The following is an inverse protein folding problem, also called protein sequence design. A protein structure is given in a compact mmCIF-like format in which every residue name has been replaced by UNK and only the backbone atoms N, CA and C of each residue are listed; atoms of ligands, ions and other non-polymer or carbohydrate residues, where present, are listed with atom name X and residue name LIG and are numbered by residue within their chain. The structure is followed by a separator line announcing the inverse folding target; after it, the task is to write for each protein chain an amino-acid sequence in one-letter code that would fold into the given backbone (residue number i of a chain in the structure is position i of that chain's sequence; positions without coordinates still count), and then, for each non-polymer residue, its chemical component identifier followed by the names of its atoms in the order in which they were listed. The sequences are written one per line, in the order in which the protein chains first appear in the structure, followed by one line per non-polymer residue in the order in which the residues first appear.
data_IF_206407310589
#
_entry.id   IF_206407310589
#
_cell.length_a   1.000
_cell.length_b   1.000
_cell.length_c   1.000
_cell.angle_alpha   90.00
_cell.angle_beta   90.00
_cell.angle_gamma   90.00
#
_symmetry.space_group_name_H-M   'P 1'
#
loop_
_entity.id
_entity.type
_entity.pdbx_description
1 polymer ?
#
# COMPACT_ATOMS: atom_id res chain seq x y z
N UNK A 1 -15.05 1.67 -11.78
CA UNK A 1 -13.99 1.52 -12.04
C UNK A 1 -13.10 1.30 -10.69
N UNK A 2 -12.09 -0.13 -10.60
CA UNK A 2 -11.21 -0.48 -9.82
C UNK A 2 -10.02 0.73 -9.53
N UNK A 3 -9.53 0.85 -8.77
CA UNK A 3 -7.69 1.53 -9.11
C UNK A 3 -7.02 0.45 -9.74
N UNK A 4 -7.18 -0.07 -9.22
CA UNK A 4 -6.01 -1.52 -10.26
C UNK A 4 -6.75 -1.72 -11.61
N UNK A 5 -8.03 -1.43 -11.91
CA UNK A 5 -8.20 -1.45 -13.72
C UNK A 5 -7.99 -0.26 -14.25
N UNK A 6 -8.01 1.22 -13.42
CA UNK A 6 -7.20 2.72 -14.17
C UNK A 6 -5.83 2.05 -14.22
N UNK A 7 -5.59 1.91 -13.49
CA UNK A 7 -3.79 1.63 -13.52
C UNK A 7 -3.65 0.79 -14.63
N UNK A 8 -4.14 -0.65 -14.81
CA UNK A 8 -3.86 -1.12 -16.24
C UNK A 8 -3.96 -0.13 -17.21
N UNK A 9 -5.77 0.20 -17.51
CA UNK A 9 -5.97 1.00 -18.40
C UNK A 9 -5.06 1.96 -18.62
N UNK A 10 -4.33 2.88 -18.03
CA UNK A 10 -3.16 3.86 -17.89
C UNK A 10 -2.06 3.31 -18.62
N UNK A 11 -1.55 2.01 -17.84
CA UNK A 11 -0.30 1.22 -18.81
C UNK A 11 -0.51 0.40 -20.00
N UNK A 12 -1.79 -0.09 -20.55
CA UNK A 12 -2.23 -0.63 -21.73
C UNK A 12 -1.82 1.22 -22.45
N UNK A 13 -2.64 2.25 -22.68
CA UNK A 13 -1.59 2.93 -23.72
C UNK A 13 -0.81 3.85 -23.78
N UNK A 14 0.08 3.59 -22.88
CA UNK A 14 1.25 3.69 -23.00
C UNK A 14 2.12 3.98 -24.41
N UNK A 15 2.59 4.77 -25.14
CA UNK A 15 3.63 5.18 -26.59
C UNK A 15 4.64 3.95 -26.46
N UNK A 16 4.95 2.78 -25.51
CA UNK A 16 6.74 2.62 -25.53
C UNK A 16 6.62 1.12 -26.41
N UNK A 17 5.95 1.21 -27.54
CA UNK A 17 6.02 -0.02 -28.81
C UNK A 17 7.71 0.42 -29.84
N UNK A 18 7.71 1.23 -29.85
CA UNK A 18 9.09 1.68 -30.55
C UNK A 18 10.07 1.17 -30.44
N UNK A 19 10.71 0.66 -29.44
CA UNK A 19 11.77 -0.28 -29.54
C UNK A 19 11.39 -2.10 -29.04
N UNK A 20 11.93 -2.57 -29.91
CA UNK A 20 11.30 -3.91 -30.25
C UNK A 20 12.38 -5.08 -29.10
N UNK A 21 13.34 -4.73 -28.29
CA UNK A 21 13.83 -4.71 -27.16
C UNK A 21 12.61 -5.01 -25.96
N UNK A 22 11.89 -3.64 -25.98
CA UNK A 22 11.29 -3.60 -24.99
C UNK A 22 10.08 -4.04 -24.69
N UNK A 23 9.54 -4.05 -26.72
CA UNK A 23 8.32 -5.13 -26.82
C UNK A 23 8.50 -6.38 -26.28
N UNK A 24 9.55 -7.05 -26.70
CA UNK A 24 10.07 -8.33 -26.12
C UNK A 24 9.92 -8.88 -24.90
N UNK A 25 10.22 -7.29 -23.73
CA UNK A 25 10.69 -7.69 -22.49
C UNK A 25 9.19 -7.39 -21.73
N UNK A 26 8.59 -6.96 -22.49
CA UNK A 26 7.21 -6.41 -21.85
C UNK A 26 6.60 -7.62 -21.98
N UNK A 27 6.20 -8.66 -23.01
CA UNK A 27 5.37 -9.34 -23.93
C UNK A 27 5.88 -10.57 -22.40
N UNK A 28 7.10 -10.67 -22.26
CA UNK A 28 7.89 -11.70 -21.34
C UNK A 28 7.32 -11.65 -20.08
N UNK A 29 7.20 -10.17 -19.54
CA UNK A 29 5.95 -10.09 -18.31
C UNK A 29 5.19 -10.66 -18.06
N UNK A 30 4.20 -10.44 -19.29
CA UNK A 30 3.09 -11.14 -19.42
C UNK A 30 3.14 -12.56 -18.94
N UNK A 31 3.88 -13.35 -19.91
CA UNK A 31 4.18 -14.76 -20.27
C UNK A 31 4.59 -15.42 -18.90
N UNK A 32 5.31 -15.05 -18.12
CA UNK A 32 5.87 -15.47 -16.66
C UNK A 32 4.49 -15.23 -15.89
N UNK A 33 3.16 -14.87 -15.66
CA UNK A 33 2.49 -14.50 -14.58
C UNK A 33 1.42 -15.74 -14.60
N UNK A 34 0.74 -15.99 -13.65
CA UNK A 34 -0.32 -16.99 -13.80
C UNK A 34 -1.54 -16.80 -14.61
N UNK A 35 -1.93 -15.62 -14.98
CA UNK A 35 -3.04 -15.54 -15.90
C UNK A 35 -2.67 -16.15 -17.32
N UNK A 36 -1.67 -16.64 -17.40
CA UNK A 36 -1.07 -17.01 -19.09
C UNK A 36 -1.74 -18.60 -18.96
N UNK A 37 -2.14 -19.18 -19.52
CA UNK A 37 -2.36 -20.87 -19.60
C UNK A 37 -1.78 -21.46 -20.99
N UNK A 38 -0.50 -22.24 -20.81
CA UNK A 38 0.02 -22.45 -22.08
C UNK A 38 -0.26 -24.02 -21.56
N UNK A 39 -1.08 -24.83 -22.55
CA UNK A 39 -1.18 -26.13 -23.31
C UNK A 39 0.40 -26.19 -24.69
N UNK A 40 -0.23 -27.90 -24.33
CA UNK A 40 0.95 -28.52 -25.75
C UNK A 40 0.58 -27.69 -27.11
N UNK A 41 -0.23 -26.92 -27.61
CA UNK A 41 -0.41 -26.17 -28.89
C UNK A 41 -0.53 -24.83 -28.65
N UNK A 42 -0.74 -24.43 -27.70
CA UNK A 42 -1.45 -23.01 -27.41
C UNK A 42 -1.30 -22.33 -25.76
N UNK A 43 -1.04 -20.66 -26.67
CA UNK A 43 -1.10 -19.82 -25.49
C UNK A 43 -2.18 -19.33 -25.63
N UNK A 44 -2.53 -18.74 -23.44
CA UNK A 44 -3.88 -18.48 -23.92
C UNK A 44 -3.83 -17.36 -22.72
N UNK A 45 -4.29 -15.99 -23.27
CA UNK A 45 -3.80 -14.68 -22.08
C UNK A 45 -5.44 -14.53 -22.15
N UNK A 46 -6.54 -14.28 -20.38
CA UNK A 46 -7.27 -13.83 -20.58
C UNK A 46 -7.86 -12.65 -19.42
N UNK A 47 -8.47 -11.55 -19.87
CA UNK A 47 -8.63 -10.40 -18.40
C UNK A 47 -9.61 -10.03 -18.98
N UNK A 48 -10.49 -9.23 -18.02
CA UNK A 48 -11.81 -8.46 -17.68
C UNK A 48 -11.57 -7.16 -18.43
N UNK A 49 -10.40 -6.63 -18.72
CA UNK A 49 -9.77 -5.69 -19.69
C UNK A 49 -9.50 -5.67 -20.87
N UNK A 50 -10.46 -5.06 -21.94
CA UNK A 50 -10.69 -4.84 -22.99
C UNK A 50 -8.71 -3.92 -23.44
N UNK A 51 -8.87 -2.89 -22.70
CA UNK A 51 -7.07 -2.04 -22.73
C UNK A 51 -6.47 -3.21 -22.56
N UNK A 52 -6.47 -4.51 -21.60
CA UNK A 52 -5.34 -5.24 -21.27
C UNK A 52 -5.08 -6.19 -22.80
N UNK A 53 -6.13 -6.48 -22.89
CA UNK A 53 -5.80 -7.05 -24.50
C UNK A 53 -5.57 -6.87 -25.65
N UNK A 54 -5.97 -5.63 -26.02
CA UNK A 54 -5.41 -4.42 -26.92
C UNK A 54 -4.20 -4.37 -26.90
N UNK A 55 -3.55 -4.19 -25.67
CA UNK A 55 -1.97 -4.22 -25.12
C UNK A 55 -1.21 -5.88 -25.95
N UNK A 56 -1.62 -6.53 -25.12
CA UNK A 56 -1.18 -7.86 -25.78
C UNK A 56 -1.02 -8.06 -26.99
N UNK A 57 -2.27 -7.71 -27.48
CA UNK A 57 -2.31 -7.97 -29.36
C UNK A 57 -1.70 -7.35 -29.70
N UNK A 58 -1.14 -5.98 -29.78
CA UNK A 58 -0.16 -4.71 -30.26
C UNK A 58 0.97 -5.38 -30.03
N UNK A 59 1.52 -5.87 -28.66
CA UNK A 59 2.54 -6.71 -28.52
C UNK A 59 3.70 -7.33 -29.37
N UNK A 60 2.08 -8.38 -29.94
CA UNK A 60 2.41 -9.92 -30.15
C UNK A 60 2.46 -9.03 -32.03
N UNK A 61 1.67 -8.21 -32.31
CA UNK A 61 1.49 -8.01 -33.50
C UNK A 61 2.69 -7.02 -34.24
N UNK A 62 3.66 -6.24 -33.22
CA UNK A 62 5.00 -5.31 -32.92
C UNK A 62 6.09 -6.13 -33.11
N UNK A 63 6.02 -8.21 -32.88
CA UNK A 63 7.00 -8.76 -33.03
C UNK A 63 6.78 -9.74 -34.25
N UNK A 64 5.93 -9.73 -35.13
CA UNK A 64 5.15 -9.85 -36.31
C UNK A 64 4.58 -11.35 -36.00
N UNK A 65 4.08 -11.48 -34.56
CA UNK A 65 2.77 -12.92 -34.77
C UNK A 65 1.36 -12.26 -35.06
N UNK A 66 1.33 -12.37 -36.30
CA UNK A 66 -0.52 -11.55 -36.26
C UNK A 66 -0.92 -13.09 -36.30
N UNK A 67 -1.03 -14.75 -36.16
CA UNK A 67 -2.23 -15.59 -36.03
C UNK A 67 -2.43 -15.60 -34.77
N UNK A 68 -3.36 -14.81 -34.27
CA UNK A 68 -3.81 -14.75 -32.83
C UNK A 68 -5.56 -14.36 -33.01
N UNK A 69 -6.23 -15.20 -32.29
CA UNK A 69 -7.82 -15.01 -31.96
C UNK A 69 -7.88 -14.13 -31.07
N UNK A 70 -8.88 -13.35 -30.99
CA UNK A 70 -9.59 -12.60 -29.79
C UNK A 70 -11.42 -12.94 -29.32
N UNK A 71 -11.44 -14.31 -28.28
CA UNK A 71 -12.35 -14.08 -28.01
C UNK A 71 -13.24 -13.48 -26.83
N UNK A 72 -14.37 -13.27 -27.05
CA UNK A 72 -15.19 -12.90 -25.57
C UNK A 72 -16.01 -13.53 -25.17
N UNK A 73 -16.07 -13.93 -23.61
CA UNK A 73 -17.35 -15.13 -23.38
C UNK A 73 -17.56 -13.88 -22.09
N UNK A 74 -18.97 -13.27 -21.82
CA UNK A 74 -19.29 -12.39 -21.35
C UNK A 74 -18.55 -11.32 -21.06
N UNK A 75 -17.79 -11.04 -20.03
CA UNK A 75 -16.79 -9.88 -19.43
C UNK A 75 -15.79 -10.40 -19.73
N UNK A 76 -15.52 -11.55 -20.31
CA UNK A 76 -13.63 -11.85 -19.79
C UNK A 76 -13.29 -12.04 -21.42
N UNK A 77 -12.30 -11.70 -21.80
CA UNK A 77 -11.80 -11.13 -23.31
C UNK A 77 -10.68 -12.36 -23.12
N UNK A 78 -10.47 -13.42 -24.01
CA UNK A 78 -9.26 -14.03 -24.07
C UNK A 78 -8.54 -14.18 -25.36
N UNK A 79 -7.30 -13.68 -25.37
CA UNK A 79 -6.64 -13.93 -26.74
C UNK A 79 -5.81 -15.01 -26.50
N UNK A 80 -5.86 -16.24 -28.23
CA UNK A 80 -5.26 -16.77 -28.06
C UNK A 80 -4.39 -16.96 -29.54
N UNK A 81 -3.01 -17.77 -29.29
CA UNK A 81 -2.22 -17.66 -30.05
C UNK A 81 -1.25 -19.02 -30.27
N UNK A 82 -0.76 -19.65 -31.11
CA UNK A 82 0.16 -21.10 -31.14
C UNK A 82 1.08 -21.08 -30.41
N UNK A 83 1.92 -21.55 -29.60
CA UNK A 83 3.38 -21.98 -28.89
C UNK A 83 4.34 -21.50 -29.98
N UNK A 84 4.07 -22.64 -31.36
CA UNK A 84 5.34 -22.48 -32.49
C UNK A 84 5.32 -20.88 -32.55
N UNK A 85 4.40 -20.11 -32.79
CA UNK A 85 4.69 -18.90 -33.29
C UNK A 85 4.94 -17.54 -32.42
N UNK A 86 5.12 -17.89 -30.97
CA UNK A 86 6.01 -17.20 -30.33
C UNK A 86 7.22 -17.76 -30.19
N UNK A 87 7.25 -18.96 -29.97
CA UNK A 87 8.53 -19.71 -29.98
C UNK A 87 9.85 -19.52 -30.67
N UNK A 88 9.15 -19.15 -32.13
CA UNK A 88 10.35 -18.72 -32.61
C UNK A 88 10.80 -17.11 -32.82
N UNK A 89 10.24 -16.47 -32.29
CA UNK A 89 10.06 -15.35 -31.53
C UNK A 89 10.89 -15.07 -30.76
N UNK A 90 10.57 -16.01 -29.39
CA UNK A 90 11.10 -15.83 -28.11
C UNK A 90 11.18 -16.56 -27.56
N UNK A 91 12.90 -16.81 -26.86
CA UNK A 91 13.10 -17.89 -26.19
C UNK A 91 13.10 -17.52 -24.52
N UNK A 92 12.38 -17.86 -23.83
CA UNK A 92 11.88 -17.51 -22.62
C UNK A 92 13.30 -17.61 -21.35
N UNK A 93 13.62 -18.47 -21.76
CA UNK A 93 14.29 -19.00 -20.77
C UNK A 93 16.12 -18.42 -20.84
N UNK A 94 16.14 -18.14 -22.32
CA UNK A 94 17.87 -17.59 -22.49
C UNK A 94 17.59 -16.08 -22.16
N UNK A 95 16.08 -15.53 -22.13
CA UNK A 95 15.77 -14.25 -21.18
C UNK A 95 15.88 -14.03 -20.26
N UNK A 96 14.99 -15.01 -19.07
CA UNK A 96 14.97 -14.91 -18.08
C UNK A 96 16.19 -15.02 -17.60
N UNK A 97 17.33 -15.60 -18.24
CA UNK A 97 19.10 -16.34 -17.69
C UNK A 97 19.64 -15.08 -17.76
N UNK A 98 19.84 -13.98 -18.84
CA UNK A 98 20.20 -12.43 -19.39
C UNK A 98 19.89 -11.70 -18.37
N UNK A 99 20.74 -11.26 -17.46
CA UNK A 99 20.70 -9.92 -16.82
C UNK A 99 20.34 -8.79 -17.84
N UNK A 100 18.84 -8.14 -17.74
CA UNK A 100 18.68 -7.05 -18.16
C UNK A 100 19.85 -5.79 -17.41
N UNK A 101 20.29 -5.15 -18.66
CA UNK A 101 21.04 -4.19 -18.34
C UNK A 101 20.53 -2.70 -18.98
N UNK A 102 19.57 -3.04 -19.43
CA UNK A 102 18.74 -1.94 -20.34
C UNK A 102 17.90 -1.64 -19.34
N UNK A 103 17.54 -0.47 -18.81
CA UNK A 103 16.48 0.27 -17.63
C UNK A 103 15.09 0.32 -18.33
N UNK A 104 15.31 0.36 -20.01
CA UNK A 104 13.95 0.24 -20.78
C UNK A 104 13.09 -1.09 -20.87
N UNK A 105 14.08 -1.78 -21.34
CA UNK A 105 13.63 -3.38 -20.76
C UNK A 105 13.57 -3.90 -19.47
N UNK A 106 14.15 -3.31 -18.69
CA UNK A 106 14.06 -3.84 -17.18
C UNK A 106 12.48 -3.11 -16.44
N UNK A 107 12.01 -2.06 -17.10
CA UNK A 107 10.70 -1.28 -16.63
C UNK A 107 9.57 -2.61 -17.19
N UNK A 108 10.08 -2.14 -18.63
CA UNK A 108 9.05 -2.78 -19.42
C UNK A 108 8.52 -4.23 -19.04
N UNK A 109 9.68 -5.02 -18.51
CA UNK A 109 9.15 -6.42 -18.28
C UNK A 109 8.84 -6.41 -17.32
N UNK A 110 9.11 -5.24 -16.21
CA UNK A 110 7.85 -5.34 -14.74
C UNK A 110 6.46 -4.78 -14.92
N UNK A 111 6.42 -4.21 -16.24
CA UNK A 111 5.05 -3.35 -16.62
C UNK A 111 4.60 -4.61 -17.11
N UNK A 112 5.04 -5.61 -18.09
CA UNK A 112 4.24 -6.52 -18.37
C UNK A 112 3.56 -7.52 -17.26
N UNK A 113 4.55 -7.97 -16.42
CA UNK A 113 3.91 -8.97 -15.30
C UNK A 113 3.31 -8.32 -14.68
N UNK A 114 2.86 -6.67 -14.07
CA UNK A 114 2.25 -6.23 -13.62
C UNK A 114 0.68 -6.47 -14.69
N UNK A 115 0.57 -5.46 -16.03
CA UNK A 115 -0.12 -6.02 -16.89
C UNK A 115 -0.90 -7.33 -16.38
N UNK A 116 0.16 -8.63 -16.95
CA UNK A 116 -0.51 -10.07 -16.99
C UNK A 116 -0.60 -10.56 -15.49
N UNK A 117 -0.55 -10.23 -14.61
CA UNK A 117 -0.45 -11.20 -13.24
C UNK A 117 -0.96 -10.10 -11.78
N UNK A 118 -0.61 -8.36 -12.46
CA UNK A 118 -0.86 -7.42 -11.27
C UNK A 118 -2.32 -7.38 -10.66
N UNK A 119 -2.10 -6.64 -9.23
CA UNK A 119 -3.29 -6.71 -8.89
C UNK A 119 -2.68 -5.25 -7.53
N UNK A 120 -3.81 -4.34 -7.39
CA UNK A 120 -3.37 -3.27 -6.42
C UNK A 120 -5.11 -2.65 -5.77
N UNK A 121 -5.12 -2.87 -4.54
CA UNK A 121 -6.23 -2.50 -3.76
C UNK A 121 -6.35 -0.55 -3.65
N UNK A 122 -7.45 -0.51 -4.02
CA UNK A 122 -8.05 1.08 -3.65
C UNK A 122 -7.21 1.90 -2.12
N UNK A 123 -6.08 2.66 -2.71
CA UNK A 123 -5.64 3.40 -1.53
C UNK A 123 -6.02 3.55 -0.18
N UNK A 124 -7.20 4.47 -0.47
CA UNK A 124 -8.15 4.50 0.28
C UNK A 124 -8.55 3.93 2.14
N UNK A 125 -8.70 2.46 1.70
CA UNK A 125 -8.53 0.90 2.42
C UNK A 125 -7.24 0.86 2.97
N UNK A 126 -6.62 -0.07 2.38
CA UNK A 126 -5.50 -1.46 2.61
C UNK A 126 -4.14 -0.95 1.17
N UNK A 127 -3.17 -0.29 1.84
CA UNK A 127 -2.03 -0.41 1.31
C UNK A 127 -2.00 -2.23 0.49
N UNK A 128 -2.13 -2.67 -0.95
CA UNK A 128 -1.42 -3.48 -1.08
C UNK A 128 -1.73 -3.90 -2.70
N UNK A 129 -0.58 -4.20 -3.36
CA UNK A 129 -0.29 -4.35 -4.44
C UNK A 129 0.49 -5.42 -4.48
N UNK A 130 -0.07 -6.79 -5.48
CA UNK A 130 0.13 -7.83 -5.78
C UNK A 130 0.59 -8.45 -7.50
N UNK A 131 1.90 -9.39 -7.33
CA UNK A 131 2.13 -9.49 -9.11
C UNK A 131 1.79 -11.45 -8.76
N UNK A 132 0.97 -11.99 -9.60
CA UNK A 132 0.92 -13.38 -8.73
C UNK A 132 1.77 -13.96 -10.13
N UNK A 133 2.27 -15.33 -9.73
CA UNK A 133 3.23 -16.26 -10.75
C UNK A 133 3.38 -17.18 -10.77
N UNK A 134 3.13 -18.42 -11.78
CA UNK A 134 2.75 -20.08 -11.07
C UNK A 134 3.90 -20.41 -11.37
N UNK A 135 5.40 -19.94 -11.37
CA UNK A 135 6.24 -20.37 -11.00
C UNK A 135 7.30 -19.80 -9.97
N UNK A 136 7.86 -20.15 -8.56
CA UNK A 136 8.75 -19.16 -8.24
C UNK A 136 10.11 -18.90 -8.41
N UNK A 137 10.48 -19.29 -10.09
CA UNK A 137 11.77 -18.63 -10.36
C UNK A 137 11.44 -17.53 -11.12
N UNK A 138 10.21 -17.19 -11.12
CA UNK A 138 9.65 -16.12 -12.01
C UNK A 138 9.14 -14.67 -10.96
N UNK A 139 8.62 -15.39 -9.71
CA UNK A 139 8.87 -14.41 -8.57
C UNK A 139 9.84 -13.63 -8.19
N UNK A 140 10.92 -15.11 -8.14
CA UNK A 140 12.31 -14.50 -7.60
C UNK A 140 13.41 -13.39 -8.76
N UNK A 141 13.08 -13.72 -9.63
CA UNK A 141 13.63 -12.87 -11.01
C UNK A 141 13.01 -11.58 -10.87
N UNK A 142 11.74 -11.47 -11.03
CA UNK A 142 11.44 -9.80 -10.49
C UNK A 142 11.41 -9.18 -9.34
N UNK A 143 11.47 -9.66 -8.36
CA UNK A 143 11.74 -9.79 -7.33
C UNK A 143 13.34 -8.71 -7.51
N UNK A 144 14.06 -9.84 -8.14
CA UNK A 144 15.76 -9.54 -7.55
C UNK A 144 15.78 -8.02 -8.96
N UNK A 145 15.23 -7.91 -9.89
CA UNK A 145 15.15 -6.56 -10.79
C UNK A 145 14.63 -5.39 -10.11
N UNK A 146 13.91 -5.51 -9.15
CA UNK A 146 12.82 -4.50 -7.80
C UNK A 146 13.59 -4.38 -7.27
N UNK A 147 14.31 -4.85 -6.78
CA UNK A 147 15.85 -4.93 -5.84
C UNK A 147 16.79 -4.15 -6.13
N UNK A 148 17.02 -4.15 -7.42
CA UNK A 148 18.22 -2.94 -8.06
C UNK A 148 17.71 -1.56 -8.31
N UNK A 149 16.59 -1.48 -7.72
CA UNK A 149 16.01 0.12 -7.87
C UNK A 149 15.40 -0.03 -6.63
N UNK A 150 15.93 -0.24 -5.69
CA UNK A 150 15.42 -0.16 -3.97
C UNK A 150 13.49 -0.17 -3.81
N UNK A 151 13.28 -1.34 -4.52
CA UNK A 151 11.98 -1.28 -4.79
C UNK A 151 11.33 -2.91 -4.03
N UNK A 152 11.80 -3.05 -2.07
CA UNK A 152 11.49 -4.24 -1.58
C UNK A 152 9.77 -4.89 -1.61
N UNK A 153 9.83 -5.76 -2.21
CA UNK A 153 8.58 -6.58 -2.62
C UNK A 153 8.94 -8.02 -1.46
N UNK A 154 7.57 -8.67 -1.01
CA UNK A 154 7.83 -9.96 -0.34
C UNK A 154 7.11 -10.96 -1.09
N UNK A 155 7.58 -12.27 -1.43
CA UNK A 155 7.50 -13.32 -1.59
C UNK A 155 6.39 -14.25 -1.03
N UNK A 156 5.29 -14.67 -1.22
CA UNK A 156 4.51 -15.35 -0.54
C UNK A 156 3.91 -16.99 -1.31
N UNK A 157 4.72 -18.07 -0.54
CA UNK A 157 4.03 -18.65 -1.33
C UNK A 157 2.41 -19.11 -1.17
N UNK A 158 1.75 -19.49 -2.04
CA UNK A 158 0.05 -20.26 -2.03
C UNK A 158 0.37 -21.16 -2.87
N UNK A 159 -0.93 -21.86 -2.00
CA UNK A 159 -0.95 -23.06 -2.90
C UNK A 159 -1.03 -23.84 -3.87
N UNK A 160 -1.02 -23.25 -5.11
CA UNK A 160 -0.88 -22.94 -6.30
C UNK A 160 -0.27 -22.49 -7.11
N UNK A 161 0.37 -21.31 -6.51
CA UNK A 161 0.75 -20.09 -7.47
C UNK A 161 2.27 -19.11 -6.25
N UNK A 162 2.58 -18.22 -6.61
CA UNK A 162 3.80 -17.61 -5.95
C UNK A 162 3.23 -15.83 -6.12
N UNK A 163 2.73 -14.84 -4.91
CA UNK A 163 2.62 -14.16 -5.44
C UNK A 163 4.12 -13.08 -4.54
N UNK A 164 4.42 -11.68 -5.64
CA UNK A 164 5.09 -11.04 -5.05
C UNK A 164 4.29 -9.58 -4.73
N UNK A 165 4.61 -9.22 -3.93
CA UNK A 165 3.69 -8.50 -2.82
C UNK A 165 4.42 -7.31 -1.98
N UNK A 166 3.34 -6.04 -1.73
CA UNK A 166 4.43 -5.13 -1.18
C UNK A 166 2.46 -4.24 -0.24
N UNK A 167 3.02 -4.15 0.63
CA UNK A 167 1.94 -3.62 1.96
C UNK A 167 2.25 -2.00 2.13
N UNK A 168 3.59 -1.53 1.78
CA UNK A 168 4.25 -0.19 1.99
C UNK A 168 3.63 0.41 0.95
N UNK A 169 3.26 1.71 1.65
CA UNK A 169 2.44 2.92 0.71
C UNK A 169 3.84 3.35 -0.66
N UNK A 170 4.79 3.82 0.06
CA UNK A 170 6.31 4.35 -0.70
C UNK A 170 6.58 3.11 -1.45
N UNK A 171 6.82 2.18 -1.35
CA UNK A 171 7.08 0.67 -2.03
C UNK A 171 6.01 0.80 -3.48
N UNK A 172 4.85 0.88 -3.15
CA UNK A 172 3.85 0.44 -3.77
C UNK A 172 4.23 1.97 -5.05
N UNK A 173 3.92 3.16 -4.67
CA UNK A 173 4.48 4.39 -5.25
C UNK A 173 5.84 4.21 -6.27
N UNK A 174 6.69 3.84 -5.53
CA UNK A 174 8.14 3.83 -6.21
C UNK A 174 7.71 2.47 -7.41
N UNK A 175 7.37 1.37 -7.52
CA UNK A 175 6.61 0.49 -8.18
C UNK A 175 5.58 1.17 -9.18
N UNK A 176 4.54 1.54 -8.92
CA UNK A 176 3.93 2.68 -10.05
C UNK A 176 4.45 3.28 -10.72
N UNK A 177 5.04 4.16 -10.30
CA UNK A 177 6.31 5.46 -10.94
C UNK A 177 7.25 4.26 -12.10
N UNK A 178 7.99 3.46 -11.48
CA UNK A 178 9.19 2.55 -12.11
C UNK A 178 8.31 2.02 -13.33
N UNK A 179 7.42 1.49 -13.44
CA UNK A 179 6.16 0.81 -14.57
C UNK A 179 5.51 2.04 -15.26
N UNK A 180 5.62 2.87 -14.99
CA UNK A 180 5.14 4.52 -15.98
C UNK A 180 3.69 4.58 -15.85
N UNK A 181 3.29 4.59 -14.14
CA UNK A 181 1.78 4.95 -14.28
C UNK A 181 1.91 6.00 -13.62
N UNK A 182 2.19 6.90 -14.15
CA UNK A 182 2.63 8.44 -13.79
C UNK A 182 0.89 9.46 -12.95
N UNK A 183 0.07 9.12 -13.69
CA UNK A 183 -1.44 9.33 -13.31
C UNK A 183 -1.88 8.73 -11.91
N UNK A 184 -1.29 7.18 -12.27
CA UNK A 184 -1.76 6.62 -10.79
C UNK A 184 -0.88 6.80 -9.59
N UNK A 185 -0.01 7.38 -9.59
CA UNK A 185 1.30 7.43 -9.03
C UNK A 185 0.33 8.76 -7.99
N UNK A 186 0.26 9.72 -9.03
CA UNK A 186 -0.39 10.86 -8.61
C UNK A 186 -1.22 11.24 -7.78
N UNK A 187 -2.54 10.36 -8.46
CA UNK A 187 -3.44 9.85 -7.10
C UNK A 187 -3.20 9.01 -6.17
N UNK A 188 -2.58 8.00 -5.96
CA UNK A 188 -2.29 7.35 -4.99
C UNK A 188 -1.72 8.01 -4.17
N UNK A 189 -0.65 9.34 -4.07
CA UNK A 189 0.10 10.33 -3.30
C UNK A 189 -0.48 10.82 -2.85
N UNK A 190 -1.83 11.67 -3.65
CA UNK A 190 -2.80 12.50 -2.62
C UNK A 190 -3.71 11.71 -2.41
N UNK A 191 -4.16 10.33 -2.37
CA UNK A 191 -4.83 9.64 -1.04
C UNK A 191 -4.10 9.23 -0.09
N UNK A 192 -2.71 9.13 0.03
CA UNK A 192 -1.95 9.45 0.83
C UNK A 192 -1.71 9.84 2.17
N UNK A 193 -1.16 11.54 1.23
CA UNK A 193 -1.19 12.53 2.12
C UNK A 193 -2.55 12.70 2.60
N UNK A 194 -3.42 12.93 2.11
CA UNK A 194 -5.32 13.26 3.04
C UNK A 194 -5.06 12.00 4.26
N UNK A 195 -4.85 10.90 3.82
CA UNK A 195 -4.69 10.01 4.91
C UNK A 195 -3.59 9.68 5.92
N UNK A 196 -2.72 10.42 5.67
CA UNK A 196 -1.48 10.30 6.93
C UNK A 196 -1.77 12.18 7.65
N UNK A 197 -2.77 12.97 7.14
CA UNK A 197 -3.09 13.81 7.82
C UNK A 197 -4.00 13.58 8.97
N UNK A 198 -5.04 12.68 8.50
CA UNK A 198 -6.33 12.30 8.89
C UNK A 198 -5.44 11.14 10.66
N UNK A 199 -4.75 10.55 10.17
CA UNK A 199 -4.19 9.66 11.34
C UNK A 199 -3.11 10.44 11.97
N UNK A 200 -2.62 11.33 11.97
CA UNK A 200 -2.01 12.67 12.49
C UNK A 200 -3.01 12.94 13.64
N UNK A 201 -4.20 13.45 12.94
CA UNK A 201 -5.16 14.43 13.81
C UNK A 201 -5.90 13.32 15.04
N UNK A 202 -5.96 12.43 14.30
CA UNK A 202 -6.68 11.24 15.13
C UNK A 202 -5.83 11.47 16.40
N UNK A 203 -4.61 10.65 16.35
CA UNK A 203 -3.56 10.37 17.39
C UNK A 203 -3.58 11.68 18.62
N UNK A 204 -3.61 12.60 17.92
CA UNK A 204 -3.31 14.25 18.61
C UNK A 204 -4.98 13.91 19.42
N UNK A 205 -5.91 13.81 19.15
CA UNK A 205 -7.30 13.92 19.44
C UNK A 205 -7.24 12.66 20.52
N UNK A 206 -6.76 11.30 20.39
CA UNK A 206 -6.82 10.87 21.08
C UNK A 206 -6.21 10.75 22.33
N UNK A 207 -4.48 11.31 21.84
CA UNK A 207 -3.72 11.63 23.03
C UNK A 207 -4.50 12.46 24.40
N UNK A 208 -4.68 13.46 23.61
CA UNK A 208 -5.52 15.02 24.52
C UNK A 208 -6.71 14.21 25.05
N UNK A 209 -7.59 13.83 24.40
CA UNK A 209 -8.81 13.07 25.22
C UNK A 209 -8.28 12.13 26.42
N UNK A 210 -7.42 11.02 25.57
CA UNK A 210 -7.06 10.32 27.28
C UNK A 210 -5.97 10.95 28.35
N UNK A 211 -5.20 12.38 28.03
CA UNK A 211 -4.89 12.95 29.03
C UNK A 211 -6.00 13.75 30.12
N UNK A 212 -7.01 14.29 29.21
CA UNK A 212 -8.00 14.49 29.84
C UNK A 212 -9.33 13.65 30.76
N UNK A 213 -9.12 12.26 29.97
CA UNK A 213 -9.86 11.64 30.93
C UNK A 213 -8.60 10.98 32.25
N UNK A 214 -7.43 11.59 32.28
CA UNK A 214 -6.60 10.65 33.85
C UNK A 214 -6.73 12.24 34.73
N UNK A 215 -7.23 13.79 34.02
CA UNK A 215 -7.26 14.57 35.05
C UNK A 215 -8.58 14.36 35.50
N UNK A 216 -9.59 14.13 35.17
CA UNK A 216 -11.03 13.56 35.66
C UNK A 216 -10.90 13.05 36.83
N UNK A 217 -10.80 12.12 36.03
CA UNK A 217 -10.12 10.73 37.09
C UNK A 217 -9.84 10.90 38.55
N UNK A 218 -8.19 11.65 38.13
CA UNK A 218 -7.82 12.48 39.38
C UNK A 218 -8.31 13.14 40.61
N UNK A 219 -8.87 13.68 39.17
CA UNK A 219 -10.14 15.34 40.42
C UNK A 219 -10.85 14.17 41.09
N UNK A 220 -11.99 13.38 40.24
CA UNK A 220 -12.91 12.59 41.01
C UNK A 220 -12.63 12.09 42.63
N UNK A 221 -11.45 10.99 41.87
CA UNK A 221 -11.31 10.69 43.12
C UNK A 221 -10.19 11.88 44.40
N UNK A 222 -9.75 13.07 44.41
CA UNK A 222 -9.10 13.83 44.77
C UNK A 222 -10.56 14.36 45.93
N UNK A 223 -11.61 14.51 45.02
CA UNK A 223 -12.75 15.12 45.86
C UNK A 223 -13.83 14.25 46.54
N UNK A 224 -13.52 12.89 46.56
CA UNK A 224 -14.10 11.55 47.11
C UNK A 224 -13.02 11.87 48.33
N UNK A 225 -11.79 11.61 48.22
CA UNK A 225 -10.89 11.72 49.56
C UNK A 225 -10.86 13.17 50.69
N UNK A 226 -11.27 14.16 49.99
CA UNK A 226 -11.36 15.50 50.89
C UNK A 226 -13.10 15.23 51.66
N UNK A 227 -13.88 14.64 50.50
CA UNK A 227 -15.05 14.88 51.37
C UNK A 227 -15.18 13.60 52.53
N UNK A 228 -14.58 12.51 52.43
CA UNK A 228 -14.20 11.73 53.58
C UNK A 228 -13.62 12.49 54.94
N UNK A 229 -12.63 13.36 54.21
CA UNK A 229 -11.26 13.89 55.48
C UNK A 229 -12.87 14.86 56.16
N UNK A 230 -13.04 15.39 55.43
CA UNK A 230 -14.21 16.43 56.38
C UNK A 230 -15.28 15.93 56.89
N UNK A 231 -16.09 14.77 56.34
CA UNK A 231 -17.05 14.11 57.05
C UNK A 231 -16.54 13.33 58.15
N UNK A 232 -15.26 12.79 58.39
CA UNK A 232 -14.07 12.25 59.45
C UNK A 232 -13.72 13.03 60.67
N UNK A 233 -14.44 14.55 60.45
CA UNK A 233 -13.64 16.08 61.15
C UNK A 233 -12.04 16.24 61.39
N UNK A 234 -11.09 15.54 60.31
CA UNK A 234 -10.15 15.43 60.23
C UNK A 234 -9.44 16.52 59.44
N UNK A 235 -9.94 17.38 58.77
CA UNK A 235 -9.87 18.39 57.39
C UNK A 235 -8.93 19.66 58.07
N UNK A 236 -9.64 20.01 59.33
CA UNK A 236 -8.83 21.12 60.31
C UNK A 236 -7.14 20.43 60.88
N UNK A 237 -6.88 19.14 60.39
CA UNK A 237 -5.67 19.05 61.26
C UNK A 237 -4.61 19.06 59.78
N UNK A 238 -5.27 19.17 58.72
CA UNK A 238 -3.83 19.29 57.71
C UNK A 238 -3.56 20.67 57.96
N UNK A 239 -2.17 20.73 56.64
CA UNK A 239 -1.85 21.94 56.95
C UNK A 239 -2.15 23.17 56.07
N UNK A 240 -2.15 24.11 56.45
CA UNK A 240 -2.92 25.48 55.34
C UNK A 240 -3.03 25.16 54.23
N UNK A 241 -1.91 24.86 53.77
CA UNK A 241 -1.53 24.91 52.29
C UNK A 241 -2.53 23.83 51.52
N UNK A 242 -2.87 22.45 52.13
CA UNK A 242 -3.39 21.21 51.70
C UNK A 242 -4.95 21.74 52.04
N UNK A 243 -5.38 22.73 52.68
CA UNK A 243 -6.91 22.75 53.07
C UNK A 243 -7.25 23.86 51.70
N UNK A 244 -6.33 24.73 51.81
CA UNK A 244 -6.74 26.04 50.55
C UNK A 244 -6.52 25.02 49.20
N UNK A 245 -5.70 24.39 48.86
CA UNK A 245 -5.66 23.26 47.65
C UNK A 245 -7.29 22.27 47.73
N UNK A 246 -7.17 21.68 48.53
CA UNK A 246 -9.00 21.13 48.86
C UNK A 246 -9.84 21.87 48.49
N UNK A 247 -9.73 22.92 48.70
CA UNK A 247 -11.01 23.74 48.81
C UNK A 247 -11.20 24.32 47.29
N UNK A 248 -10.12 24.76 46.87
CA UNK A 248 -9.78 24.74 45.10
C UNK A 248 -10.38 24.13 44.63
N UNK A 249 -9.89 22.94 45.27
CA UNK A 249 -10.26 21.64 44.03
C UNK A 249 -11.57 21.16 44.38
N UNK A 250 -12.57 21.31 45.63
CA UNK A 250 -14.03 21.52 45.37
C UNK A 250 -14.52 22.10 44.43
N UNK A 251 -13.72 24.13 44.42
CA UNK A 251 -14.67 24.72 43.80
C UNK A 251 -13.91 24.45 42.05
N UNK A 252 -13.08 23.88 41.82
CA UNK A 252 -12.62 24.04 40.48
C UNK A 252 -12.45 22.56 40.16
N UNK A 253 -13.59 21.51 40.13
CA UNK A 253 -13.33 19.88 39.65
C UNK A 253 -13.02 19.55 38.34
N UNK A 254 -12.73 20.55 37.49
CA UNK A 254 -12.42 20.11 36.39
C UNK A 254 -10.78 20.52 35.84
N UNK A 255 -10.53 21.30 36.83
CA UNK A 255 -8.61 22.29 36.83
C UNK A 255 -7.52 21.21 37.05
N UNK A 256 -6.76 21.24 36.17
CA UNK A 256 -5.52 20.41 36.23
C UNK A 256 -4.94 20.88 37.54
N UNK A 257 -3.82 19.78 37.79
CA UNK A 257 -3.12 20.28 39.06
C UNK A 257 -2.19 21.33 39.09
N UNK A 258 -1.78 21.54 38.17
CA UNK A 258 -0.78 23.01 37.45
C UNK A 258 -1.77 23.86 37.52
N UNK A 259 -2.95 23.82 37.07
CA UNK A 259 -3.68 24.98 36.92
C UNK A 259 -4.32 25.66 38.47
N UNK A 260 -4.35 24.34 39.37
CA UNK A 260 -5.01 24.81 41.12
C UNK A 260 -3.69 25.00 41.33
N UNK A 261 -2.21 24.84 41.17
CA UNK A 261 -1.27 25.31 41.80
C UNK A 261 -1.05 27.08 41.61
N UNK A 262 -1.41 27.46 40.00
CA UNK A 262 -1.38 28.89 39.74
C UNK A 262 -1.85 29.80 40.41
N UNK A 263 -3.52 28.98 41.18
CA UNK A 263 -4.56 29.56 41.63
C UNK A 263 -3.53 29.77 43.36
N UNK A 264 -3.31 29.20 43.93
CA UNK A 264 -3.05 29.64 45.02
C UNK A 264 -1.80 30.88 45.11
N UNK A 265 -2.22 31.87 46.25
CA UNK A 265 -1.61 32.74 46.27
C UNK A 265 0.34 32.61 46.79
N UNK A 266 0.35 31.39 46.92
CA UNK A 266 2.62 31.28 47.02
C UNK A 266 2.20 30.48 45.91
N UNK A 267 2.90 30.41 44.63
CA UNK A 267 2.90 29.21 43.59
C UNK A 267 4.16 28.29 44.28
N UNK A 268 3.48 26.96 44.53
CA UNK A 268 4.02 25.77 44.51
C UNK A 268 4.96 25.58 43.29
N UNK A 269 6.13 25.83 43.27
CA UNK A 269 7.18 25.17 42.59
C UNK A 269 6.92 23.59 42.82
N UNK A 270 6.38 22.71 41.65
CA UNK A 270 6.57 21.21 41.41
C UNK A 270 7.41 20.54 43.14
N UNK A 271 6.31 19.78 43.91
CA UNK A 271 6.50 19.04 45.09
C UNK A 271 5.53 18.07 44.64
N UNK A 272 5.60 17.08 43.66
CA UNK A 272 5.34 16.02 43.65
C UNK A 272 5.55 15.25 42.02
N UNK A 273 7.20 14.60 42.25
CA UNK A 273 7.32 13.36 41.48
C UNK A 273 6.86 11.95 42.59
#
# INVERSE_FOLDING_TARGET
MSFSSNVKEELSKLSTLKNKQSVKAELIGYLITNNINIDEENIRFSSKSEYNINRFSKLLSNLNIMNHEINIQGEIYTISLKKIDLQEKINLKDYINKQLKDEICTKSIVRGAFLGGGSINNPENKYHLEIIFSLEENAKYIASILKNYEIECKILNKSHCYSLYSKEGETISNLLAFIGASSSVLKFEEIRVVRDMRNNVNRLVNCETANLNKIINASLKQIEDIKLIKEKNKFKNLSKNLQEIAELRLKNPEASLIELGNMLEVPVREIWC
#
